data_IF_902606326095
#
_entry.id   IF_902606326095
#
_cell.length_a   1.000
_cell.length_b   1.000
_cell.length_c   1.000
_cell.angle_alpha   90.00
_cell.angle_beta   90.00
_cell.angle_gamma   90.00
#
_symmetry.space_group_name_H-M   'P 1'
#
loop_
_entity.id
_entity.type
_entity.pdbx_description
1 polymer ?
#
# COMPACT_ATOMS: atom_id res chain seq x y z
N UNK A 1 -3.86 -13.48 -5.73
CA UNK A 1 -4.73 -12.68 -6.77
C UNK A 1 -3.96 -12.83 -8.24
N UNK A 2 -2.62 -12.88 -8.61
CA UNK A 2 -2.28 -13.28 -9.69
C UNK A 2 -2.66 -14.55 -10.53
N UNK A 3 -3.05 -15.45 -10.16
CA UNK A 3 -3.37 -16.55 -11.21
C UNK A 3 -5.08 -16.81 -10.93
N UNK A 4 -5.91 -15.61 -10.71
CA UNK A 4 -6.87 -15.41 -10.70
C UNK A 4 -7.39 -14.85 -11.70
N UNK A 5 -8.04 -15.18 -12.98
CA UNK A 5 -8.24 -14.32 -14.26
C UNK A 5 -9.80 -14.49 -14.17
N UNK A 6 -10.55 -13.16 -14.15
CA UNK A 6 -11.38 -12.55 -14.06
C UNK A 6 -12.45 -11.68 -15.33
N UNK A 7 -11.64 -12.06 -16.55
CA UNK A 7 -12.03 -11.46 -18.00
C UNK A 7 -11.74 -13.26 -18.40
N UNK A 8 -13.18 -13.02 -19.65
CA UNK A 8 -13.79 -13.98 -20.44
C UNK A 8 -13.90 -15.28 -19.78
N UNK A 9 -13.07 -16.42 -19.77
CA UNK A 9 -12.96 -17.60 -19.28
C UNK A 9 -12.41 -17.29 -17.54
N UNK A 10 -13.25 -17.18 -16.80
CA UNK A 10 -12.85 -17.54 -15.55
C UNK A 10 -12.30 -18.30 -14.32
N UNK A 11 -11.42 -18.52 -14.12
CA UNK A 11 -10.89 -19.77 -13.54
C UNK A 11 -9.22 -19.33 -12.79
N UNK A 12 -9.32 -20.29 -11.69
CA UNK A 12 -8.39 -19.76 -11.06
C UNK A 12 -6.76 -20.90 -11.08
N UNK A 13 -5.66 -20.39 -11.62
CA UNK A 13 -4.62 -21.35 -12.12
C UNK A 13 -4.45 -22.29 -11.17
N UNK A 14 -4.16 -21.87 -10.12
CA UNK A 14 -3.88 -23.11 -8.85
C UNK A 14 -5.13 -23.89 -8.97
N UNK A 15 -5.98 -23.91 -9.14
CA UNK A 15 -7.22 -24.74 -9.11
C UNK A 15 -7.20 -25.78 -10.49
N UNK A 16 -6.98 -25.30 -11.30
CA UNK A 16 -6.68 -25.69 -12.92
C UNK A 16 -5.58 -26.28 -12.82
N UNK A 17 -4.36 -26.01 -11.74
CA UNK A 17 -3.46 -27.01 -11.86
C UNK A 17 -3.52 -28.09 -11.37
N UNK A 18 -4.31 -28.10 -10.31
CA UNK A 18 -4.22 -29.18 -9.02
C UNK A 18 -5.57 -30.26 -9.95
N UNK A 19 -6.57 -29.84 -10.82
CA UNK A 19 -6.99 -30.50 -11.59
C UNK A 19 -6.23 -31.16 -12.38
N UNK A 20 -5.53 -30.95 -13.46
CA UNK A 20 -4.64 -31.62 -14.16
C UNK A 20 -3.48 -32.60 -13.67
N UNK A 21 -3.21 -31.84 -12.66
CA UNK A 21 -2.73 -33.42 -11.91
C UNK A 21 -3.20 -34.36 -11.46
N UNK A 22 -4.22 -34.16 -11.12
CA UNK A 22 -5.47 -34.90 -11.03
C UNK A 22 -5.83 -36.22 -12.72
N UNK A 23 -5.94 -35.56 -13.76
CA UNK A 23 -5.86 -36.09 -14.50
C UNK A 23 -5.07 -36.58 -15.05
N UNK A 24 -3.64 -36.38 -14.79
CA UNK A 24 -2.77 -36.89 -15.37
C UNK A 24 -2.08 -37.61 -14.38
N UNK A 25 -2.30 -37.84 -13.13
CA UNK A 25 -1.61 -38.86 -12.05
C UNK A 25 -0.57 -38.19 -11.90
N UNK A 26 -0.23 -36.76 -11.84
CA UNK A 26 1.07 -36.48 -11.18
C UNK A 26 0.70 -35.44 -9.77
N UNK A 27 1.90 -35.37 -9.51
CA UNK A 27 1.82 -34.38 -8.19
C UNK A 27 2.07 -33.28 -8.54
N UNK A 28 1.58 -32.15 -7.52
CA UNK A 28 1.18 -30.81 -7.74
C UNK A 28 1.87 -30.31 -6.22
N UNK A 29 2.57 -29.45 -6.46
CA UNK A 29 3.11 -28.85 -5.68
C UNK A 29 2.79 -27.09 -5.56
N UNK A 30 1.93 -26.90 -4.62
CA UNK A 30 1.65 -25.44 -4.29
C UNK A 30 2.50 -24.44 -2.87
N UNK A 31 3.14 -23.92 -3.14
CA UNK A 31 4.46 -23.11 -2.58
C UNK A 31 3.83 -22.12 -2.75
N UNK A 32 3.63 -21.19 -1.16
CA UNK A 32 3.14 -20.04 -0.62
C UNK A 32 4.17 -19.46 0.25
N UNK A 33 4.37 -18.53 1.09
CA UNK A 33 4.55 -17.85 2.17
C UNK A 33 3.03 -17.53 2.86
N UNK A 34 1.95 -16.93 2.56
CA UNK A 34 0.97 -16.86 2.42
C UNK A 34 -0.67 -18.00 1.84
N UNK A 35 -0.58 -19.03 1.95
CA UNK A 35 -1.69 -19.70 1.63
C UNK A 35 -3.25 -19.42 1.67
N UNK A 36 -3.66 -19.71 0.53
CA UNK A 36 -5.46 -19.35 1.06
C UNK A 36 -5.68 -19.91 1.69
N UNK A 37 -6.82 -19.51 2.22
CA UNK A 37 -7.78 -20.11 3.20
C UNK A 37 -8.12 -21.19 2.60
N UNK A 38 -8.96 -21.54 1.85
CA UNK A 38 -9.08 -23.04 0.67
C UNK A 38 -7.82 -23.69 0.83
N UNK A 39 -6.71 -23.56 0.55
CA UNK A 39 -5.48 -24.67 0.60
C UNK A 39 -5.30 -24.81 1.98
N UNK A 40 -5.04 -23.91 3.24
CA UNK A 40 -5.21 -24.19 3.76
C UNK A 40 -6.11 -25.16 4.81
N UNK A 41 -7.38 -24.55 4.36
CA UNK A 41 -8.74 -25.45 4.96
C UNK A 41 -8.30 -27.13 4.09
N UNK A 42 -7.87 -27.65 2.82
CA UNK A 42 -7.85 -28.62 2.51
C UNK A 42 -6.53 -29.26 3.21
N UNK A 43 -5.50 -28.59 3.22
CA UNK A 43 -4.19 -29.49 4.45
C UNK A 43 -4.46 -29.86 5.53
N UNK A 44 -5.40 -28.67 6.34
CA UNK A 44 -6.19 -29.19 7.26
C UNK A 44 -6.74 -30.54 7.74
N UNK A 45 -7.78 -30.61 6.24
CA UNK A 45 -8.42 -32.19 6.49
C UNK A 45 -8.03 -32.98 6.00
N UNK A 46 -6.27 -32.84 5.92
CA UNK A 46 -5.46 -34.24 5.45
C UNK A 46 -5.63 -34.37 3.72
N UNK A 47 -6.61 -33.53 2.46
CA UNK A 47 -6.77 -33.35 1.49
C UNK A 47 -5.63 -33.26 0.75
N UNK A 48 -4.80 -32.21 1.21
CA UNK A 48 -3.45 -31.75 0.95
C UNK A 48 -2.37 -32.28 2.13
N UNK A 49 -1.17 -32.80 1.24
CA UNK A 49 0.00 -32.93 2.35
C UNK A 49 0.77 -31.83 2.71
N UNK A 50 0.75 -31.19 4.10
CA UNK A 50 1.36 -29.92 4.21
C UNK A 50 2.46 -30.02 4.63
N UNK A 51 3.40 -28.95 4.00
CA UNK A 51 5.08 -29.40 4.58
C UNK A 51 5.33 -27.80 4.49
N UNK A 52 5.77 -27.38 6.09
CA UNK A 52 6.18 -26.22 6.75
C UNK A 52 7.60 -26.20 6.55
N UNK A 53 8.15 -25.13 6.10
CA UNK A 53 9.63 -24.67 6.13
C UNK A 53 9.51 -23.59 7.26
N UNK A 54 9.68 -23.96 8.47
CA UNK A 54 9.68 -23.47 9.39
C UNK A 54 10.99 -22.24 9.73
N UNK A 55 12.11 -22.33 8.93
CA UNK A 55 13.71 -22.06 9.23
C UNK A 55 13.57 -21.20 8.56
N UNK A 56 14.60 -19.46 8.17
CA UNK A 56 14.69 -18.87 7.13
C UNK A 56 16.25 -19.37 6.85
N UNK A 57 16.47 -19.94 5.15
CA UNK A 57 17.55 -19.51 4.75
C UNK A 57 18.36 -19.24 5.36
N UNK A 58 18.70 -17.84 5.45
CA UNK A 58 19.04 -16.35 6.37
C UNK A 58 18.75 -16.13 7.51
N UNK A 59 20.09 -16.77 8.79
CA UNK A 59 19.36 -16.68 10.13
C UNK A 59 19.19 -14.74 10.54
N UNK A 60 17.95 -14.22 9.86
CA UNK A 60 17.55 -13.35 10.06
C UNK A 60 16.47 -12.70 10.97
N UNK A 61 16.57 -12.00 11.99
CA UNK A 61 15.54 -11.45 12.79
C UNK A 61 14.41 -10.94 12.25
N UNK A 62 13.29 -10.90 12.46
CA UNK A 62 11.77 -10.58 12.35
C UNK A 62 12.44 -8.93 12.22
N UNK A 63 11.88 -8.58 11.24
CA UNK A 63 11.73 -6.49 11.49
C UNK A 63 10.75 -6.46 12.68
N UNK A 64 11.37 -5.53 13.39
CA UNK A 64 10.80 -4.89 14.38
C UNK A 64 9.00 -3.66 13.66
N UNK A 65 8.59 -4.16 13.91
CA UNK A 65 7.06 -3.37 13.52
C UNK A 65 6.40 -2.71 14.60
N UNK A 66 6.22 -1.47 14.84
CA UNK A 66 5.87 -0.50 15.26
C UNK A 66 4.85 0.15 14.47
N UNK A 67 3.37 0.19 15.23
CA UNK A 67 2.23 0.83 14.72
C UNK A 67 1.93 2.14 15.48
N UNK A 68 1.63 3.25 14.64
CA UNK A 68 1.62 4.57 15.05
C UNK A 68 0.08 5.49 14.27
N UNK A 69 -0.77 5.45 14.96
CA UNK A 69 -2.44 5.85 14.60
C UNK A 69 -2.16 7.07 15.31
N UNK A 70 -2.26 7.85 13.43
CA UNK A 70 -2.17 9.26 13.53
C UNK A 70 -3.58 9.80 13.41
N UNK A 71 -4.36 9.48 14.02
CA UNK A 71 -5.60 9.85 14.91
C UNK A 71 -5.09 10.60 16.36
N UNK A 72 -4.76 9.73 17.45
CA UNK A 72 -3.74 10.39 18.60
C UNK A 72 -2.94 11.13 18.46
N UNK A 73 -1.70 11.06 17.37
CA UNK A 73 -0.86 11.74 16.72
C UNK A 73 -1.20 13.37 16.27
N UNK A 74 -2.29 13.10 16.42
CA UNK A 74 -2.87 15.32 16.10
C UNK A 74 -2.97 15.51 17.14
N UNK A 75 -3.31 15.58 18.32
CA UNK A 75 -3.03 15.35 19.73
C UNK A 75 -1.51 15.98 20.24
N UNK A 76 -0.84 15.07 19.84
CA UNK A 76 0.70 15.14 20.63
C UNK A 76 0.96 16.06 19.19
N UNK A 77 0.56 16.58 18.58
CA UNK A 77 1.47 17.49 17.56
C UNK A 77 1.50 19.00 18.34
N UNK A 78 2.30 18.98 18.46
CA UNK A 78 3.18 20.58 19.46
C UNK A 78 4.00 21.44 18.27
N UNK A 79 4.27 22.36 18.72
CA UNK A 79 4.33 23.67 17.34
C UNK A 79 5.48 24.23 16.93
N UNK A 80 6.17 22.59 17.59
CA UNK A 80 7.50 22.50 16.79
C UNK A 80 7.33 21.21 15.52
N UNK A 81 6.28 20.81 15.49
CA UNK A 81 6.40 19.51 14.29
C UNK A 81 5.31 19.78 12.92
N UNK A 82 4.76 21.71 13.60
CA UNK A 82 3.67 21.94 12.34
C UNK A 82 4.13 22.19 11.37
N UNK A 83 5.15 22.04 10.64
CA UNK A 83 5.81 22.07 9.55
C UNK A 83 5.65 20.68 8.88
N UNK A 84 5.65 19.42 9.58
CA UNK A 84 5.03 18.05 8.86
C UNK A 84 3.94 17.44 8.36
N UNK A 85 4.02 16.82 7.03
CA UNK A 85 2.62 16.75 6.15
C UNK A 85 2.13 15.88 7.45
N UNK A 86 0.65 15.91 7.23
CA UNK A 86 -0.52 15.32 7.91
C UNK A 86 -0.70 13.88 7.54
N UNK A 87 0.20 13.08 6.54
CA UNK A 87 0.46 11.74 6.43
C UNK A 87 1.74 11.16 7.37
N UNK A 88 2.29 12.31 7.64
CA UNK A 88 3.95 11.96 8.46
C UNK A 88 3.96 12.02 9.98
N UNK A 89 3.81 11.18 10.54
CA UNK A 89 3.93 11.25 12.06
C UNK A 89 5.37 11.68 12.76
N UNK A 90 5.54 12.62 13.91
CA UNK A 90 6.88 12.84 14.27
C UNK A 90 8.04 12.04 14.38
N UNK A 91 6.98 10.72 14.88
CA UNK A 91 7.64 9.12 15.40
C UNK A 91 8.48 8.71 13.94
N UNK A 92 7.55 8.86 13.04
CA UNK A 92 8.22 8.38 11.53
C UNK A 92 9.12 8.95 10.81
N UNK A 93 8.91 10.69 11.06
CA UNK A 93 9.96 11.48 10.91
C UNK A 93 11.46 11.00 11.53
N UNK A 94 11.58 10.77 12.63
CA UNK A 94 12.33 10.96 13.72
C UNK A 94 13.33 9.65 12.76
N UNK A 95 12.68 8.68 12.91
CA UNK A 95 13.11 7.53 12.73
C UNK A 95 14.12 7.69 11.00
N UNK A 96 13.04 7.98 9.87
CA UNK A 96 13.62 8.20 8.70
C UNK A 96 14.95 9.03 9.01
N UNK A 97 14.92 9.93 9.64
CA UNK A 97 16.12 10.92 10.20
C UNK A 97 17.19 10.10 10.44
N UNK A 98 16.97 9.34 11.22
CA UNK A 98 17.93 8.57 12.20
C UNK A 98 18.85 7.33 11.29
N UNK A 99 17.64 7.03 10.62
CA UNK A 99 18.57 5.91 9.43
C UNK A 99 19.58 6.33 8.94
N UNK A 100 18.71 7.65 7.85
CA UNK A 100 19.51 8.26 6.52
C UNK A 100 20.49 9.26 7.22
N UNK A 101 20.88 9.33 8.18
CA UNK A 101 21.78 10.34 9.25
C UNK A 101 23.37 8.82 9.17
N UNK A 102 22.59 7.25 9.81
CA UNK A 102 23.09 6.62 9.85
C UNK A 102 23.79 5.97 8.69
N UNK A 103 23.33 6.40 7.63
CA UNK A 103 23.82 6.32 6.05
C UNK A 103 22.72 4.73 5.37
N UNK A 104 22.30 4.22 5.91
CA UNK A 104 20.95 2.97 5.65
C UNK A 104 19.94 4.07 4.60
N UNK A 105 19.15 3.30 4.21
CA UNK A 105 17.91 3.93 3.17
C UNK A 105 17.00 3.36 3.59
N UNK A 106 15.34 4.03 3.33
CA UNK A 106 14.33 4.61 3.93
C UNK A 106 13.67 3.64 2.42
N UNK A 107 12.09 2.65 2.94
CA UNK A 107 11.40 2.50 1.72
C UNK A 107 9.93 3.01 2.74
N UNK A 108 9.26 3.88 1.87
CA UNK A 108 7.92 4.23 1.77
C UNK A 108 7.00 3.46 0.81
N UNK A 109 6.35 2.55 1.87
CA UNK A 109 5.32 1.48 0.89
C UNK A 109 3.76 2.43 1.20
N UNK A 110 3.47 3.00 0.11
CA UNK A 110 2.08 3.49 -0.15
C UNK A 110 0.92 2.02 -0.40
N UNK A 111 0.34 1.57 0.29
CA UNK A 111 -0.67 0.43 -0.46
C UNK A 111 -2.07 0.68 -0.92
N UNK A 112 -1.63 1.79 -1.81
CA UNK A 112 -3.14 2.65 -2.86
C UNK A 112 -2.30 2.47 -3.89
N UNK A 113 -2.57 1.86 -5.11
CA UNK A 113 -2.92 2.48 -6.67
C UNK A 113 -4.13 3.18 -6.50
N UNK A 114 -3.40 4.08 -7.49
CA UNK A 114 -4.53 5.28 -8.40
C UNK A 114 -4.56 6.14 -7.07
N UNK A 115 -5.64 7.82 -7.90
CA UNK A 115 -5.54 8.58 -7.38
C UNK A 115 -6.99 8.26 -7.29
N UNK A 116 -7.37 7.46 -6.05
CA UNK A 116 -8.59 7.88 -5.60
C UNK A 116 -8.91 8.41 -4.74
N UNK A 117 -9.40 9.86 -4.78
CA UNK A 117 -9.69 11.36 -3.74
C UNK A 117 -10.42 10.74 -2.89
N UNK A 118 -10.13 9.69 -2.17
CA UNK A 118 -11.00 9.87 -0.74
C UNK A 118 -11.04 11.05 0.04
N UNK A 119 -12.06 11.64 0.01
CA UNK A 119 -12.08 13.14 1.04
C UNK A 119 -12.19 12.42 2.56
N UNK A 120 -11.42 13.23 3.32
CA UNK A 120 -11.68 13.55 4.65
C UNK A 120 -11.70 15.10 5.06
N UNK A 121 -12.14 15.18 6.13
CA UNK A 121 -12.45 16.27 6.95
C UNK A 121 -11.01 16.10 7.74
N UNK A 122 -10.37 17.22 7.53
CA UNK A 122 -8.92 17.89 8.35
C UNK A 122 -9.35 18.28 10.02
N UNK A 123 -10.13 18.20 10.45
CA UNK A 123 -10.76 18.70 11.74
C UNK A 123 -10.73 17.45 13.12
N UNK A 124 -11.74 16.68 11.96
CA UNK A 124 -12.81 14.97 12.77
C UNK A 124 -12.28 13.64 12.09
N UNK A 125 -11.56 14.21 11.12
CA UNK A 125 -10.99 12.75 10.41
C UNK A 125 -12.57 11.70 9.46
N UNK A 126 -13.84 12.68 9.69
CA UNK A 126 -15.00 12.18 8.71
C UNK A 126 -14.70 11.78 7.62
N UNK A 127 -14.83 10.80 6.70
CA UNK A 127 -14.60 10.71 5.76
C UNK A 127 -16.24 9.97 5.05
N UNK A 128 -16.62 10.89 3.42
CA UNK A 128 -17.98 9.84 2.95
C UNK A 128 -17.84 8.45 2.67
N UNK A 129 -18.61 8.16 2.89
CA UNK A 129 -19.02 6.57 2.70
C UNK A 129 -20.36 6.59 2.29
N UNK A 130 -20.12 5.48 1.02
CA UNK A 130 -21.54 5.43 -0.05
C UNK A 130 -22.83 4.41 1.12
N UNK A 131 -23.98 5.14 0.73
CA UNK A 131 -24.94 4.51 1.63
C UNK A 131 -25.38 2.93 1.60
N UNK A 132 -25.16 2.68 0.41
CA UNK A 132 -25.35 1.32 -0.52
C UNK A 132 -24.70 0.17 -0.01
N UNK A 133 -22.81 0.61 0.42
CA UNK A 133 -21.57 0.21 0.59
C UNK A 133 -20.98 0.21 1.76
N UNK A 134 -20.14 -0.37 2.26
CA UNK A 134 -19.38 0.23 3.60
C UNK A 134 -17.94 0.24 2.59
N UNK A 135 -17.63 1.20 1.97
CA UNK A 135 -16.79 1.84 1.16
C UNK A 135 -17.26 3.66 1.07
N UNK A 136 -15.65 3.88 1.20
CA UNK A 136 -15.61 5.45 0.88
C UNK A 136 -15.71 5.44 -0.50
N UNK A 137 -16.30 6.78 -0.70
CA UNK A 137 -16.93 7.59 -2.14
C UNK A 137 -15.24 7.93 -2.65
N UNK A 138 -15.13 8.14 -3.66
CA UNK A 138 -13.84 8.74 -4.28
C UNK A 138 -14.39 10.12 -4.87
N UNK A 139 -13.56 11.01 -4.61
CA UNK A 139 -14.03 12.62 -5.54
C UNK A 139 -13.18 12.29 -7.04
N UNK A 140 -14.20 12.98 -7.78
CA UNK A 140 -14.16 12.51 -9.35
C UNK A 140 -14.33 14.23 -10.15
N UNK A 141 -13.39 14.59 -10.29
CA UNK A 141 -13.04 16.09 -10.27
C UNK A 141 -12.76 16.68 -9.04
N UNK A 142 -13.58 18.15 -9.35
CA UNK A 142 -14.08 18.91 -8.03
C UNK A 142 -15.07 19.14 -7.61
N UNK A 143 -16.36 18.42 -7.72
CA UNK A 143 -17.50 18.56 -7.84
C UNK A 143 -18.54 16.91 -7.04
N UNK A 144 -18.09 15.93 -7.45
CA UNK A 144 -18.74 14.89 -7.34
C UNK A 144 -18.18 13.87 -6.37
N UNK A 145 -18.98 13.20 -5.60
CA UNK A 145 -18.51 11.89 -5.00
C UNK A 145 -19.31 10.50 -5.79
N UNK A 146 -18.47 9.84 -6.05
CA UNK A 146 -18.78 8.63 -6.74
C UNK A 146 -18.06 7.33 -6.09
N UNK A 147 -19.01 6.33 -5.43
CA UNK A 147 -18.99 4.67 -5.58
C UNK A 147 -18.35 4.09 -6.43
N UNK A 148 -17.42 3.83 -6.47
CA UNK A 148 -16.96 2.73 -7.58
C UNK A 148 -17.81 1.28 -7.81
N UNK A 149 -18.46 1.04 -6.85
CA UNK A 149 -18.96 -0.49 -6.50
C UNK A 149 -20.43 -0.09 -6.66
N UNK A 150 -21.21 0.59 -6.74
CA UNK A 150 -22.41 0.63 -7.33
C UNK A 150 -23.33 1.73 -7.97
N UNK A 151 -22.10 3.03 -8.43
CA UNK A 151 -22.28 3.99 -9.09
C UNK A 151 -23.02 4.87 -8.64
N UNK A 152 -23.53 4.74 -6.70
CA UNK A 152 -23.86 6.08 -6.14
C UNK A 152 -23.11 7.16 -6.27
N UNK A 153 -23.38 8.59 -6.96
CA UNK A 153 -23.44 9.73 -6.89
C UNK A 153 -24.09 10.86 -5.87
N UNK A 154 -23.16 11.98 -5.08
CA UNK A 154 -23.14 12.98 -4.39
C UNK A 154 -22.10 14.13 -4.68
N UNK A 155 -22.87 15.22 -4.80
CA UNK A 155 -22.44 16.21 -4.72
C UNK A 155 -21.25 16.81 -3.83
N UNK A 156 -19.91 17.15 -4.09
CA UNK A 156 -19.21 17.30 -3.24
C UNK A 156 -19.23 18.46 -2.13
N UNK A 157 -19.41 18.75 -0.90
CA UNK A 157 -19.24 19.81 -0.03
C UNK A 157 -17.81 19.67 0.75
N UNK A 158 -17.32 21.53 0.68
CA UNK A 158 -16.04 21.47 1.42
C UNK A 158 -16.11 21.49 2.39
N UNK A 159 -17.42 21.75 3.12
CA UNK A 159 -17.54 21.88 4.76
C UNK A 159 -18.08 20.12 5.07
N UNK A 160 -17.44 19.86 6.48
CA UNK A 160 -17.70 18.87 6.96
C UNK A 160 -19.01 18.48 7.57
N UNK A 161 -19.85 17.23 6.79
CA UNK A 161 -20.92 17.39 7.49
C UNK A 161 -21.39 16.81 8.68
N UNK A 162 -20.14 15.80 9.29
CA UNK A 162 -20.13 15.66 10.87
C UNK A 162 -19.77 16.70 11.59
N UNK A 163 -18.97 17.45 11.77
CA UNK A 163 -17.99 18.21 12.78
C UNK A 163 -18.62 19.94 12.32
N UNK A 164 -18.98 19.97 11.16
CA UNK A 164 -19.41 21.61 10.96
C UNK A 164 -18.26 22.41 10.65
N UNK A 165 -17.00 22.02 11.49
CA UNK A 165 -16.36 22.88 11.18
C UNK A 165 -14.41 23.19 10.44
N UNK A 166 -14.28 21.48 10.22
CA UNK A 166 -13.31 21.42 9.18
C UNK A 166 -14.07 21.68 7.63
N UNK A 167 -12.89 21.40 6.81
CA UNK A 167 -12.89 21.39 5.46
C UNK A 167 -12.55 19.82 4.96
N UNK A 168 -13.66 19.29 4.00
CA UNK A 168 -13.47 17.95 3.32
C UNK A 168 -12.36 18.37 2.74
N UNK A 169 -10.86 17.72 2.66
CA UNK A 169 -9.89 17.65 1.06
C UNK A 169 -9.85 16.33 1.29
N UNK A 170 -9.73 16.05 -0.25
CA UNK A 170 -9.26 14.69 -1.09
C UNK A 170 -7.79 14.52 -0.78
N UNK A 171 -8.00 13.51 0.13
CA UNK A 171 -6.32 13.02 0.62
C UNK A 171 -6.32 11.92 -0.47
N UNK A 172 -5.60 12.56 -1.53
CA UNK A 172 -4.71 12.18 -2.72
C UNK A 172 -3.34 12.31 -2.62
N UNK A 173 -3.13 10.75 -1.24
CA UNK A 173 -1.50 10.99 -0.97
C UNK A 173 -1.11 10.14 -2.21
N UNK A 174 -0.78 10.76 -3.75
CA UNK A 174 -0.42 10.21 -4.50
C UNK A 174 1.50 9.92 -4.12
N UNK A 175 1.87 9.23 -4.85
CA UNK A 175 3.63 9.08 -4.97
C UNK A 175 4.03 10.28 -5.09
N UNK A 176 3.28 11.05 -5.92
CA UNK A 176 4.19 12.19 -6.76
C UNK A 176 3.87 13.59 -5.41
N UNK A 177 3.35 13.44 -4.66
CA UNK A 177 2.87 14.35 -3.66
C UNK A 177 3.97 13.96 -2.51
N UNK A 178 3.43 12.52 -2.35
CA UNK A 178 5.04 12.49 -0.87
C UNK A 178 5.97 12.53 -1.54
N UNK A 179 6.71 12.77 -2.47
CA UNK A 179 8.15 13.07 -3.25
C UNK A 179 8.42 14.53 -2.84
N UNK A 180 6.78 14.96 -3.47
CA UNK A 180 7.43 16.35 -3.08
C UNK A 180 7.48 17.40 -1.65
N UNK A 181 6.63 16.56 -0.97
CA UNK A 181 6.89 16.57 0.57
C UNK A 181 8.33 16.10 1.04
N UNK A 182 8.42 15.03 0.37
CA UNK A 182 10.21 14.60 0.98
C UNK A 182 11.34 14.99 0.63
N UNK A 183 11.19 15.77 -0.74
CA UNK A 183 12.43 16.13 -1.60
C UNK A 183 12.10 18.28 -0.15
N UNK A 184 11.21 18.10 0.21
CA UNK A 184 11.25 19.37 1.41
C UNK A 184 11.54 19.48 2.70
N UNK A 185 11.70 18.18 3.23
CA UNK A 185 11.82 17.46 4.05
C UNK A 185 13.71 16.94 4.54
N UNK A 186 13.95 16.73 3.05
CA UNK A 186 15.15 16.07 2.83
C UNK A 186 15.85 16.18 1.52
N UNK A 187 16.47 17.90 1.49
CA UNK A 187 16.76 18.27 0.25
C UNK A 187 17.62 17.17 -0.19
N UNK A 188 18.65 16.77 0.63
CA UNK A 188 19.89 16.45 0.38
C UNK A 188 20.38 15.05 0.39
N UNK A 189 19.21 14.38 -0.17
CA UNK A 189 18.96 12.96 0.06
C UNK A 189 18.05 12.91 -1.25
N UNK A 190 18.98 11.67 -1.84
CA UNK A 190 18.22 10.73 -3.22
C UNK A 190 17.03 10.10 -3.09
N UNK A 191 15.63 10.60 -4.07
CA UNK A 191 14.52 9.84 -3.79
C UNK A 191 14.30 9.44 -5.17
N UNK A 192 13.80 8.19 -5.04
CA UNK A 192 13.65 7.15 -6.18
C UNK A 192 12.38 6.53 -5.72
N UNK A 193 11.29 7.22 -7.08
CA UNK A 193 9.99 6.38 -7.38
C UNK A 193 9.76 5.26 -7.92
N UNK A 194 9.16 4.57 -7.10
CA UNK A 194 8.91 3.24 -7.97
C UNK A 194 7.23 2.97 -8.48
N UNK A 195 6.39 3.74 -9.37
CA UNK A 195 5.45 3.30 -9.44
C UNK A 195 5.09 2.74 -11.31
N UNK A 196 3.93 2.49 -11.71
CA UNK A 196 4.09 2.14 -13.41
C UNK A 196 4.21 2.95 -14.45
N UNK A 197 4.28 4.20 -13.75
CA UNK A 197 4.35 5.45 -14.56
C UNK A 197 5.69 5.74 -15.21
N UNK A 198 6.97 5.08 -14.19
CA UNK A 198 8.02 5.52 -14.43
C UNK A 198 8.87 3.94 -15.03
N UNK A 199 8.28 2.72 -14.15
CA UNK A 199 8.51 1.76 -14.58
C UNK A 199 7.92 0.99 -15.54
N UNK A 200 8.34 0.94 -17.02
CA UNK A 200 7.37 0.83 -18.33
C UNK A 200 7.94 -0.45 -18.60
N UNK A 201 9.45 -0.46 -18.67
CA UNK A 201 10.26 -1.60 -19.36
C UNK A 201 11.26 -2.30 -18.55
N UNK A 202 11.76 -4.00 -18.78
CA UNK A 202 12.49 -4.52 -18.17
C UNK A 202 14.12 -3.97 -17.90
N UNK A 203 14.32 -3.31 -19.09
CA UNK A 203 15.87 -2.01 -18.62
C UNK A 203 15.13 -0.87 -17.54
N UNK A 204 14.28 -0.52 -17.41
CA UNK A 204 14.04 0.00 -16.49
C UNK A 204 13.98 -0.34 -15.27
N UNK A 205 13.56 -1.30 -15.20
CA UNK A 205 13.41 -2.08 -13.80
C UNK A 205 14.50 -2.64 -13.21
N UNK A 206 15.76 -3.37 -14.13
CA UNK A 206 16.77 -3.86 -14.07
C UNK A 206 18.21 -2.58 -13.30
N UNK A 207 17.72 -1.28 -14.19
CA UNK A 207 18.40 0.12 -13.34
C UNK A 207 17.96 0.33 -12.61
N UNK A 208 16.37 0.28 -12.30
CA UNK A 208 16.00 0.62 -10.45
C UNK A 208 16.53 -0.31 -9.43
N UNK A 209 16.66 -1.53 -9.61
CA UNK A 209 17.47 -2.48 -8.45
C UNK A 209 18.60 -2.35 -8.65
N UNK A 210 19.46 -1.70 -9.94
CA UNK A 210 21.01 -1.52 -9.26
C UNK A 210 21.05 -0.54 -8.46
N UNK A 211 20.43 0.60 -8.79
CA UNK A 211 20.53 2.01 -7.90
C UNK A 211 19.88 2.06 -6.50
N UNK A 212 19.17 0.47 -6.00
CA UNK A 212 18.89 0.91 -4.78
C UNK A 212 20.07 -0.65 -3.89
N UNK A 213 20.42 -1.54 -5.30
CA UNK A 213 21.65 -2.34 -4.49
C UNK A 213 22.83 -1.57 -4.30
N UNK A 214 23.32 -0.68 -4.90
CA UNK A 214 24.66 0.52 -5.05
C UNK A 214 24.64 1.23 -4.19
N UNK A 215 23.08 1.47 -3.12
CA UNK A 215 22.84 2.35 -2.23
C UNK A 215 23.10 3.88 -3.14
N UNK A 216 22.67 4.20 -3.55
CA UNK A 216 23.01 5.03 -4.77
C UNK A 216 21.50 6.22 -4.65
N UNK A 217 20.36 5.61 -3.82
CA UNK A 217 19.28 5.93 -3.25
C UNK A 217 19.11 5.93 -1.94
N UNK A 218 18.91 7.53 -1.50
CA UNK A 218 18.51 7.09 0.13
C UNK A 218 17.15 6.41 0.51
N UNK A 219 16.03 7.28 -0.47
CA UNK A 219 14.75 7.36 -0.17
C UNK A 219 13.98 6.48 -0.94
N UNK A 220 13.17 5.29 -1.14
CA UNK A 220 12.64 4.80 -2.02
C UNK A 220 10.89 5.01 -1.64
N UNK A 221 10.18 5.66 -2.23
CA UNK A 221 8.69 5.68 -2.65
C UNK A 221 7.72 4.71 -3.50
N UNK A 222 7.09 4.24 -3.26
CA UNK A 222 6.28 3.33 -4.08
C UNK A 222 5.18 2.27 -3.68
N UNK A 223 4.63 2.08 -4.61
CA UNK A 223 3.09 1.51 -4.27
C UNK A 223 3.55 -0.52 -3.98
N UNK A 224 2.38 -1.20 -4.69
CA UNK A 224 2.84 -2.88 -4.98
C UNK A 224 3.98 -3.30 -5.64
N UNK A 225 4.50 -2.13 -5.84
CA UNK A 225 5.43 -2.71 -7.07
C UNK A 225 7.17 -3.19 -6.38
N UNK A 226 6.91 -2.04 -4.87
CA UNK A 226 8.21 -2.89 -4.03
C UNK A 226 8.11 -3.74 -3.04
N UNK A 227 6.74 -4.20 -3.29
CA UNK A 227 6.64 -5.09 -2.04
C UNK A 227 6.25 -6.66 -2.79
N UNK A 228 6.85 -6.74 -3.97
CA UNK A 228 7.53 -8.13 -5.06
C UNK A 228 8.58 -8.12 -5.37
#
# INVERSE_FOLDING_TARGET
>A
TSYKQDEKLKYHARDAAVMLGFFHNCPVLLGSATPSLESWHNAQKGKYQLHQLKKRVYAGNLPNVQVVDLKLVKEERTHHNDHLPSWLSPTLYEKMRTTLNEGFQTALFLNRRGMAHVVMCNACGYSSECPNCDIHLTLHGRSHLVCHYCDYHENFKITCPSCKVGDLAALGLGTEKLEQDLRKLFPDKKILRADRDEINSREDLEGFISEMETGSVDILVGTQMIAK
#
